data_IF_797039525922
#
_entry.id   IF_797039525922
#
_cell.length_a   1.000
_cell.length_b   1.000
_cell.length_c   1.000
_cell.angle_alpha   90.00
_cell.angle_beta   90.00
_cell.angle_gamma   90.00
#
_symmetry.space_group_name_H-M   'P 1'
#
loop_
_entity.id
_entity.type
_entity.pdbx_description
1 polymer ?
#
# COMPACT_ATOMS: atom_id res chain seq x y z
N UNK A 1 -13.90 -7.59 -4.65
CA UNK A 1 -15.04 -8.53 -4.56
C UNK A 1 -15.12 -8.06 -2.86
N UNK A 2 -17.22 -7.45 -2.71
CA UNK A 2 -17.07 -7.59 -0.66
C UNK A 2 -17.73 -8.65 -0.40
N UNK A 3 -17.97 -8.89 0.78
CA UNK A 3 -18.16 -9.90 1.49
C UNK A 3 -19.44 -10.77 1.31
N UNK A 4 -20.27 -9.94 -0.29
CA UNK A 4 -21.82 -10.44 -0.30
C UNK A 4 -21.56 -11.15 -1.77
N UNK A 5 -20.27 -11.18 -2.27
CA UNK A 5 -19.62 -11.40 -3.27
C UNK A 5 -19.83 -10.87 -4.71
N UNK A 6 -20.14 -9.54 -4.48
CA UNK A 6 -20.53 -8.21 -5.21
C UNK A 6 -19.33 -7.87 -6.14
N UNK A 7 -18.75 -7.63 -6.96
CA UNK A 7 -17.43 -6.61 -7.35
C UNK A 7 -17.61 -5.03 -6.68
N UNK A 8 -16.58 -4.79 -6.35
CA UNK A 8 -15.92 -3.51 -6.11
C UNK A 8 -15.88 -3.02 -6.86
N UNK A 9 -16.35 -1.45 -6.54
CA UNK A 9 -15.96 -0.84 -8.45
C UNK A 9 -14.87 0.15 -8.24
N UNK A 10 -14.11 -0.20 -9.61
CA UNK A 10 -12.88 0.95 -9.24
C UNK A 10 -12.83 1.88 -8.88
N UNK A 11 -11.64 1.85 -7.88
CA UNK A 11 -11.27 3.10 -7.10
C UNK A 11 -10.21 2.20 -6.13
N UNK A 12 -10.08 3.63 -4.82
CA UNK A 12 -8.93 3.08 -3.85
C UNK A 12 -9.53 2.42 -2.58
N UNK A 13 -8.82 0.96 -2.19
CA UNK A 13 -9.28 -0.26 -1.58
C UNK A 13 -8.15 0.57 -0.13
N UNK A 14 -8.72 0.03 1.48
CA UNK A 14 -7.72 0.53 2.33
C UNK A 14 -7.97 -1.51 2.89
N UNK A 15 -6.19 -1.90 3.13
CA UNK A 15 -6.31 -3.21 3.71
C UNK A 15 -5.86 -2.81 5.13
N UNK A 16 -6.51 -3.77 6.11
CA UNK A 16 -5.89 -3.78 7.70
C UNK A 16 -5.93 -5.26 7.90
N UNK A 17 -4.45 -5.65 8.56
CA UNK A 17 -3.89 -6.39 8.97
C UNK A 17 -3.47 -6.65 10.45
N UNK A 18 -4.37 -7.62 11.23
CA UNK A 18 -4.89 -7.70 12.65
C UNK A 18 -4.05 -9.34 12.57
N UNK A 19 -3.33 -9.38 13.69
CA UNK A 19 -2.60 -10.55 13.96
C UNK A 19 -3.31 -10.81 15.54
N UNK A 20 -3.15 -11.96 16.11
CA UNK A 20 -3.39 -12.46 17.50
C UNK A 20 -2.29 -13.09 17.88
N UNK A 21 -1.15 -12.24 18.81
CA UNK A 21 -0.14 -13.05 18.77
C UNK A 21 -0.32 -14.10 20.28
N UNK A 22 0.67 -14.94 20.26
CA UNK A 22 0.79 -16.93 20.89
C UNK A 22 -0.27 -16.60 22.64
N UNK A 23 0.12 -15.01 22.95
CA UNK A 23 -0.30 -14.77 24.45
C UNK A 23 -1.96 -14.04 24.23
N UNK A 24 -2.63 -13.94 23.28
CA UNK A 24 -3.97 -13.38 23.29
C UNK A 24 -4.11 -12.07 22.60
N UNK A 25 -3.06 -10.91 22.05
CA UNK A 25 -2.71 -10.03 22.78
C UNK A 25 -2.96 -9.19 20.87
N UNK A 26 -4.24 -8.51 20.08
CA UNK A 26 -3.96 -7.87 18.96
C UNK A 26 -2.96 -7.32 18.37
N UNK A 27 -2.36 -7.47 17.41
CA UNK A 27 -0.98 -7.01 16.72
C UNK A 27 -1.73 -6.59 15.59
N UNK A 28 -1.40 -5.56 15.49
CA UNK A 28 -1.23 -4.46 14.54
C UNK A 28 -0.10 -4.73 13.17
N UNK A 29 -0.15 -5.39 12.09
CA UNK A 29 0.90 -5.45 11.06
C UNK A 29 0.64 -4.68 9.85
N UNK A 30 1.19 -3.63 9.77
CA UNK A 30 1.51 -2.76 8.72
C UNK A 30 1.69 -3.74 7.15
N UNK A 31 0.37 -3.73 6.68
CA UNK A 31 0.78 -4.16 5.36
C UNK A 31 1.13 -3.49 4.64
N UNK A 32 1.80 -4.53 3.37
CA UNK A 32 3.08 -3.52 2.55
C UNK A 32 2.12 -3.86 1.24
N UNK A 33 1.91 -2.92 0.56
CA UNK A 33 1.28 -2.70 -0.80
C UNK A 33 1.73 -2.45 -1.70
N UNK A 34 2.07 -3.75 -2.80
CA UNK A 34 3.08 -3.75 -4.20
C UNK A 34 2.04 -2.53 -5.00
N UNK A 35 2.80 -1.86 -5.83
CA UNK A 35 2.20 -1.12 -7.38
C UNK A 35 3.04 -1.42 -8.40
N UNK A 36 3.04 -0.76 -9.55
CA UNK A 36 3.83 -0.53 -10.41
C UNK A 36 3.86 1.13 -10.31
N UNK A 37 5.60 1.40 -10.35
CA UNK A 37 5.73 2.68 -10.46
C UNK A 37 6.06 3.38 -12.27
N UNK A 38 4.94 3.80 -12.75
CA UNK A 38 4.61 4.60 -13.31
C UNK A 38 5.32 5.96 -14.08
N UNK A 39 6.25 6.25 -12.80
CA UNK A 39 7.32 7.57 -13.17
C UNK A 39 7.57 8.48 -11.87
N UNK A 40 8.56 9.19 -12.24
CA UNK A 40 9.06 9.95 -10.65
C UNK A 40 8.53 10.68 -10.84
N UNK A 41 8.24 12.14 -9.63
CA UNK A 41 8.26 13.39 -9.75
C UNK A 41 9.12 14.31 -8.31
N UNK A 42 9.87 15.22 -8.75
CA UNK A 42 10.77 15.76 -7.74
C UNK A 42 9.26 17.06 -7.25
N UNK A 43 9.42 17.04 -5.98
CA UNK A 43 8.87 17.88 -5.13
C UNK A 43 10.09 19.40 -4.19
N UNK A 44 9.45 20.50 -3.07
CA UNK A 44 10.52 21.13 -3.30
C UNK A 44 11.12 20.35 -1.82
N UNK A 45 10.76 18.92 -1.58
CA UNK A 45 10.75 18.49 -0.10
C UNK A 45 11.76 17.18 -0.62
N UNK A 46 11.72 16.80 -1.39
CA UNK A 46 12.41 15.39 -2.61
C UNK A 46 12.06 15.06 -3.66
N UNK A 47 11.54 13.33 -3.76
CA UNK A 47 11.87 12.56 -4.94
C UNK A 47 10.84 11.91 -4.67
N UNK A 48 9.51 12.13 -5.22
CA UNK A 48 8.32 11.03 -5.20
C UNK A 48 7.96 9.76 -5.88
N UNK A 49 7.82 8.85 -5.94
CA UNK A 49 7.13 7.84 -6.61
C UNK A 49 5.99 7.58 -7.34
N UNK A 50 5.55 7.53 -8.46
CA UNK A 50 4.35 7.50 -8.78
C UNK A 50 3.91 6.17 -8.84
N UNK A 51 2.84 5.77 -8.75
CA UNK A 51 2.13 3.98 -8.34
C UNK A 51 0.88 4.74 -9.23
N UNK A 52 0.40 5.13 -10.66
CA UNK A 52 -0.56 5.07 -11.27
C UNK A 52 -0.84 6.92 -10.86
N UNK A 53 -2.16 7.00 -10.12
CA UNK A 53 -2.56 8.46 -9.74
C UNK A 53 -1.86 9.18 -8.49
N UNK A 54 -1.29 7.71 -7.87
CA UNK A 54 -0.93 7.83 -6.11
C UNK A 54 0.87 8.69 -6.15
N UNK A 55 0.74 9.58 -5.43
CA UNK A 55 2.35 9.57 -5.26
C UNK A 55 3.08 9.37 -3.93
N UNK A 56 3.97 8.53 -3.55
CA UNK A 56 4.57 8.04 -2.43
C UNK A 56 6.11 8.51 -2.41
N UNK A 57 6.63 9.29 -1.12
CA UNK A 57 7.63 10.06 -0.66
C UNK A 57 8.67 8.39 -0.89
N UNK A 58 9.45 8.80 -1.23
CA UNK A 58 10.65 7.71 -1.39
C UNK A 58 11.09 7.04 -0.20
N UNK A 59 11.02 7.80 1.11
CA UNK A 59 11.29 7.23 2.69
C UNK A 59 9.90 6.53 2.85
N UNK A 60 8.92 6.62 2.55
CA UNK A 60 7.94 5.40 2.42
C UNK A 60 7.90 4.21 1.82
N UNK A 61 9.16 4.26 0.56
CA UNK A 61 8.90 2.84 -0.08
C UNK A 61 9.76 1.48 0.92
N UNK A 62 9.34 0.85 1.30
CA UNK A 62 9.69 -0.55 1.86
C UNK A 62 10.83 -1.13 1.14
N UNK A 63 10.65 -1.15 -0.32
CA UNK A 63 11.91 -0.97 -1.33
C UNK A 63 11.50 -1.34 -3.07
N UNK A 64 12.37 -1.67 -3.86
CA UNK A 64 11.64 -1.77 -5.04
C UNK A 64 12.00 -3.44 -5.39
N UNK A 65 11.10 -3.85 -6.03
CA UNK A 65 11.28 -5.55 -6.52
C UNK A 65 11.16 -5.43 -7.86
N UNK A 66 12.55 -6.01 -8.67
CA UNK A 66 12.18 -6.95 -10.11
C UNK A 66 12.02 -8.41 -10.13
N UNK A 67 10.56 -8.54 -10.59
CA UNK A 67 11.07 -10.31 -11.18
C UNK A 67 11.16 -9.92 -12.51
#
# INVERSE_FOLDING_TARGET
>A
MDNSGKQLADGSYSVAIEGTSTDGTNVSISPVVSGTVTGFTRSASGVQAKMGDTSIDLDDLSGFSST
#
